data_IF_243659358520
#
_entry.id   IF_243659358520
#
_cell.length_a   1.000
_cell.length_b   1.000
_cell.length_c   1.000
_cell.angle_alpha   90.00
_cell.angle_beta   90.00
_cell.angle_gamma   90.00
#
_symmetry.space_group_name_H-M   'P 1'
#
loop_
_entity.id
_entity.type
_entity.pdbx_description
1 polymer ?
#
# COMPACT_ATOMS: atom_id res chain seq x y z
N UNK A 1 -22.45 -8.37 -19.09
CA UNK A 1 -22.71 -7.04 -18.20
C UNK A 1 -22.80 -8.05 -16.70
N UNK A 2 -21.31 -7.32 -15.96
CA UNK A 2 -21.35 -8.31 -14.82
C UNK A 2 -21.79 -7.25 -13.91
N UNK A 3 -23.01 -8.05 -12.59
CA UNK A 3 -23.97 -7.11 -12.07
C UNK A 3 -23.50 -7.04 -10.64
N UNK A 4 -22.42 -7.13 -10.33
CA UNK A 4 -21.63 -6.61 -9.02
C UNK A 4 -20.86 -5.76 -9.09
N UNK A 5 -20.93 -4.64 -10.28
CA UNK A 5 -20.38 -3.40 -9.82
C UNK A 5 -21.03 -1.96 -9.98
N UNK A 6 -22.21 -2.23 -9.80
CA UNK A 6 -23.00 -1.28 -9.62
C UNK A 6 -24.38 -1.44 -8.34
N UNK A 7 -23.75 -1.18 -7.00
CA UNK A 7 -24.53 -0.34 -6.22
C UNK A 7 -24.06 0.44 -5.23
N UNK A 8 -23.94 1.69 -4.82
CA UNK A 8 -23.34 2.22 -3.30
C UNK A 8 -24.55 1.53 -2.25
N UNK A 9 -24.17 0.21 -2.50
CA UNK A 9 -25.23 -0.25 -1.06
C UNK A 9 -23.94 -0.51 -0.11
N UNK A 10 -24.09 0.72 0.95
CA UNK A 10 -23.20 0.44 2.22
C UNK A 10 -23.69 -0.60 2.80
N UNK A 11 -23.27 -2.04 2.69
CA UNK A 11 -23.37 -3.23 3.63
C UNK A 11 -23.09 -2.67 4.61
N UNK A 12 -24.12 -3.43 5.62
CA UNK A 12 -23.42 -3.17 7.03
C UNK A 12 -22.28 -3.68 7.85
N UNK A 13 -21.71 -3.09 8.78
CA UNK A 13 -20.51 -3.99 9.23
C UNK A 13 -20.76 -5.46 9.34
N UNK A 14 -22.22 -5.92 10.08
CA UNK A 14 -22.80 -6.98 10.39
C UNK A 14 -22.57 -7.97 8.98
N UNK A 15 -23.16 -7.76 7.80
CA UNK A 15 -22.56 -8.24 6.22
C UNK A 15 -21.30 -8.19 6.06
N UNK A 16 -20.50 -7.39 6.12
CA UNK A 16 -19.36 -7.68 5.83
C UNK A 16 -18.38 -8.49 6.90
N UNK A 17 -19.07 -8.60 7.75
CA UNK A 17 -18.09 -9.64 9.20
C UNK A 17 -18.94 -10.84 8.59
N UNK A 18 -19.81 -11.08 8.12
CA UNK A 18 -20.56 -12.21 7.62
C UNK A 18 -19.79 -13.04 6.18
N UNK A 19 -19.61 -11.76 5.62
CA UNK A 19 -19.04 -12.13 4.04
C UNK A 19 -17.26 -12.64 4.38
N UNK A 20 -16.81 -11.96 5.05
CA UNK A 20 -15.23 -11.97 5.52
C UNK A 20 -14.85 -13.48 6.25
N UNK A 21 -15.70 -13.64 6.96
CA UNK A 21 -15.83 -15.62 7.96
C UNK A 21 -16.50 -16.36 7.01
N UNK A 22 -17.34 -16.27 5.61
CA UNK A 22 -17.43 -16.89 4.83
C UNK A 22 -16.17 -18.10 4.58
N UNK A 23 -17.39 -19.73 4.53
CA UNK A 23 -15.81 -21.28 3.34
C UNK A 23 -16.04 -20.30 1.69
N UNK A 24 -16.92 -19.45 1.64
CA UNK A 24 -16.56 -19.33 -0.10
C UNK A 24 -15.44 -18.24 0.18
N UNK A 25 -14.28 -18.56 -0.82
CA UNK A 25 -13.39 -17.63 -1.19
C UNK A 25 -13.69 -16.07 -2.07
N UNK A 26 -14.69 -16.19 -2.84
CA UNK A 26 -15.51 -15.45 -3.86
C UNK A 26 -16.50 -14.60 -2.92
N UNK A 27 -17.30 -15.03 -2.17
CA UNK A 27 -17.68 -13.99 -0.83
C UNK A 27 -17.06 -13.19 0.29
N UNK A 28 -15.80 -13.67 0.28
CA UNK A 28 -14.63 -13.41 1.72
C UNK A 28 -13.71 -12.09 0.16
N UNK A 29 -13.12 -12.40 -1.13
CA UNK A 29 -12.83 -11.55 -2.28
C UNK A 29 -14.35 -10.67 -1.95
N UNK A 30 -15.41 -10.57 -2.55
CA UNK A 30 -16.46 -9.69 -2.00
C UNK A 30 -16.18 -8.48 -1.02
N UNK A 31 -15.71 -9.41 0.00
CA UNK A 31 -15.92 -8.43 1.51
C UNK A 31 -14.74 -7.78 1.09
N UNK A 32 -13.54 -8.47 0.85
CA UNK A 32 -12.20 -7.47 0.83
C UNK A 32 -11.77 -6.14 0.19
N UNK A 33 -12.89 -6.82 -0.86
CA UNK A 33 -13.02 -5.71 -2.16
C UNK A 33 -13.74 -4.04 -1.70
N UNK A 34 -14.46 -4.33 -0.66
CA UNK A 34 -15.56 -3.14 -0.31
C UNK A 34 -14.48 -1.95 0.18
N UNK A 35 -15.17 -0.59 0.20
CA UNK A 35 -14.45 0.52 0.73
C UNK A 35 -14.55 1.04 2.10
N UNK A 36 -13.30 1.22 2.87
CA UNK A 36 -13.49 1.18 4.18
C UNK A 36 -13.72 0.12 5.14
N UNK A 37 -13.11 -0.72 4.87
CA UNK A 37 -12.94 -2.27 5.65
C UNK A 37 -12.49 -1.63 7.15
N UNK A 38 -13.48 -2.04 8.36
CA UNK A 38 -12.59 -2.27 9.34
C UNK A 38 -11.23 -3.07 9.66
N UNK A 39 -10.70 -1.76 10.02
CA UNK A 39 -8.67 -2.27 10.58
C UNK A 39 -8.86 -3.76 11.13
N UNK A 40 -9.36 -4.29 11.92
CA UNK A 40 -9.71 -5.95 12.36
C UNK A 40 -10.18 -6.84 11.44
N UNK A 41 -10.95 -6.57 10.13
CA UNK A 41 -11.31 -7.31 9.39
C UNK A 41 -10.13 -7.09 8.53
N UNK A 42 -9.94 -6.37 7.53
CA UNK A 42 -8.41 -6.08 6.75
C UNK A 42 -7.18 -7.12 7.59
N UNK A 43 -6.97 -6.58 8.67
CA UNK A 43 -5.64 -7.81 9.35
C UNK A 43 -5.93 -9.50 9.19
N UNK A 44 -7.15 -9.35 9.43
CA UNK A 44 -7.40 -11.27 9.09
C UNK A 44 -7.61 -11.22 7.67
N UNK A 45 -8.42 -10.53 6.62
CA UNK A 45 -8.33 -11.07 5.45
C UNK A 45 -7.12 -11.02 4.63
N UNK A 46 -5.76 -10.02 4.71
CA UNK A 46 -4.43 -9.87 4.47
C UNK A 46 -3.80 -11.24 4.68
N UNK A 47 -4.28 -12.09 5.86
CA UNK A 47 -3.41 -13.30 5.84
C UNK A 47 -4.59 -14.55 5.69
N UNK A 48 -5.34 -14.16 4.20
CA UNK A 48 -6.41 -15.17 3.88
C UNK A 48 -5.59 -16.04 3.17
N UNK A 49 -5.33 -17.45 3.07
CA UNK A 49 -5.26 -18.47 2.57
C UNK A 49 -5.69 -18.80 0.58
N UNK A 50 -6.20 -17.77 0.38
CA UNK A 50 -6.91 -17.45 -1.12
C UNK A 50 -6.22 -16.24 -1.49
N UNK A 51 -4.91 -15.70 -2.13
CA UNK A 51 -4.13 -14.95 -2.73
C UNK A 51 -5.30 -13.61 -2.86
N UNK A 52 -6.22 -14.10 -3.40
CA UNK A 52 -6.80 -13.00 -4.34
C UNK A 52 -7.75 -12.26 -3.15
N UNK A 53 -8.26 -12.73 -2.09
CA UNK A 53 -8.87 -12.49 -0.90
C UNK A 53 -7.74 -11.50 0.23
N UNK A 54 -6.30 -11.82 -0.03
CA UNK A 54 -5.55 -11.10 0.98
C UNK A 54 -5.11 -9.96 0.03
N UNK A 55 -4.68 -10.14 -1.16
CA UNK A 55 -4.55 -9.18 -2.05
C UNK A 55 -5.52 -7.94 -2.09
N UNK A 56 -6.55 -8.18 -2.39
CA UNK A 56 -7.68 -7.22 -1.92
C UNK A 56 -7.61 -6.37 -0.54
N UNK A 57 -7.56 -7.41 -0.05
CA UNK A 57 -7.06 -6.58 1.59
C UNK A 57 -6.08 -5.67 2.05
N UNK A 58 -5.11 -6.24 1.36
CA UNK A 58 -3.84 -5.20 1.33
C UNK A 58 -3.58 -3.93 0.94
N UNK A 59 -4.85 -3.72 -0.09
CA UNK A 59 -5.04 -2.38 -1.02
C UNK A 59 -6.15 -1.74 -0.27
N UNK A 60 -6.83 -2.14 1.19
CA UNK A 60 -7.35 -1.07 2.17
C UNK A 60 -6.03 -0.05 2.83
N UNK A 61 -6.99 1.27 2.39
CA UNK A 61 -6.02 2.40 3.13
C UNK A 61 -5.90 2.32 4.46
N UNK A 62 -6.40 1.46 5.42
CA UNK A 62 -6.40 1.19 6.61
C UNK A 62 -5.25 0.05 7.13
N UNK A 63 -5.03 -1.23 5.77
CA UNK A 63 -3.77 -1.95 6.15
C UNK A 63 -3.03 -1.33 6.81
N UNK A 64 -2.10 -1.74 7.85
CA UNK A 64 -1.36 -1.29 9.06
C UNK A 64 0.06 -1.61 8.54
N UNK A 65 1.12 -1.14 8.98
CA UNK A 65 2.31 -1.04 8.69
C UNK A 65 2.74 -2.91 9.14
N UNK A 66 2.43 -2.90 10.23
CA UNK A 66 2.69 -4.43 10.78
C UNK A 66 1.79 -5.46 9.76
N UNK A 67 0.74 -4.94 9.33
CA UNK A 67 0.17 -6.08 8.25
C UNK A 67 0.66 -6.10 7.16
N UNK A 68 1.18 -5.57 6.55
CA UNK A 68 1.87 -5.31 5.30
C UNK A 68 3.39 -5.62 5.59
N UNK A 69 3.84 -5.81 6.81
CA UNK A 69 5.25 -6.27 6.72
C UNK A 69 4.66 -7.59 6.89
N UNK A 70 4.01 -8.23 7.85
CA UNK A 70 3.71 -9.60 7.75
C UNK A 70 3.47 -10.06 6.70
N UNK A 71 2.81 -9.70 5.57
CA UNK A 71 2.44 -9.87 4.17
C UNK A 71 3.69 -10.19 3.34
N UNK A 72 4.56 -9.10 3.06
CA UNK A 72 5.76 -8.95 2.47
C UNK A 72 6.96 -9.96 3.34
N UNK A 73 6.53 -10.06 4.41
CA UNK A 73 7.59 -11.94 4.54
C UNK A 73 7.26 -12.82 4.25
N UNK A 74 6.11 -12.67 4.37
CA UNK A 74 5.23 -14.36 4.04
C UNK A 74 5.16 -14.49 1.90
N UNK A 75 4.73 -13.38 1.34
CA UNK A 75 4.34 -13.41 0.15
C UNK A 75 5.89 -12.52 -0.62
N UNK A 76 6.90 -12.50 -0.64
CA UNK A 76 7.78 -11.23 -0.79
C UNK A 76 7.80 -10.77 -2.69
N UNK A 77 7.14 -11.55 -3.50
CA UNK A 77 6.60 -11.36 -4.71
C UNK A 77 5.48 -10.44 -4.67
N UNK A 78 5.24 -9.65 -3.59
CA UNK A 78 3.79 -8.32 -3.62
C UNK A 78 4.95 -7.57 -3.06
N UNK A 79 5.91 -7.58 -2.49
CA UNK A 79 6.75 -6.06 -2.13
C UNK A 79 6.44 -4.91 -3.44
N UNK A 80 6.59 -4.94 -4.57
CA UNK A 80 6.17 -4.22 -5.31
C UNK A 80 5.10 -3.08 -5.30
N UNK A 81 3.93 -4.56 -4.93
CA UNK A 81 2.63 -3.68 -4.90
C UNK A 81 2.52 -3.22 -3.52
N UNK A 82 3.39 -3.37 -2.05
CA UNK A 82 3.07 -2.89 -1.03
C UNK A 82 4.01 -1.79 -0.46
N UNK A 83 5.09 -1.54 -1.90
CA UNK A 83 5.66 -0.28 -1.43
C UNK A 83 4.95 0.74 -2.46
N UNK A 84 4.27 0.81 -2.83
CA UNK A 84 2.67 1.46 -3.59
C UNK A 84 1.93 1.99 -2.12
N UNK A 85 2.20 1.67 -1.31
CA UNK A 85 0.82 2.03 -0.19
C UNK A 85 1.41 2.74 0.84
N UNK A 86 0.60 3.86 1.03
CA UNK A 86 1.12 5.05 2.25
C UNK A 86 1.50 4.55 3.16
N UNK A 87 1.21 3.12 3.80
CA UNK A 87 1.80 2.75 5.19
C UNK A 87 2.82 1.64 4.60
N UNK A 88 3.18 1.49 3.71
CA UNK A 88 4.03 0.49 3.07
C UNK A 88 5.33 0.27 4.23
N UNK A 89 5.71 -0.40 4.65
CA UNK A 89 6.94 -0.29 5.92
C UNK A 89 8.53 0.25 4.73
N UNK A 90 9.15 1.08 5.69
CA UNK A 90 9.93 1.85 5.14
C UNK A 90 11.47 1.01 4.13
N UNK A 91 11.53 -0.06 5.10
CA UNK A 91 12.59 -0.53 4.21
C UNK A 91 12.26 -1.09 2.24
N UNK A 92 10.57 -0.95 1.87
CA UNK A 92 10.33 -1.28 0.75
C UNK A 92 10.11 0.18 0.00
N UNK A 93 9.91 1.05 1.00
CA UNK A 93 9.48 2.44 -0.05
C UNK A 93 11.21 2.74 -1.06
N UNK A 94 12.13 2.01 -1.03
CA UNK A 94 13.37 2.43 -1.79
C UNK A 94 12.61 1.66 -2.81
N UNK A 95 11.97 1.13 -3.15
CA UNK A 95 11.85 0.39 -4.62
C UNK A 95 10.12 0.91 -5.05
N UNK A 96 9.79 1.83 -4.30
CA UNK A 96 8.78 2.91 -5.24
C UNK A 96 9.38 3.48 -5.69
N UNK A 97 8.18 3.76 -7.05
CA UNK A 97 8.70 4.87 -7.84
C UNK A 97 8.62 6.21 -7.64
N UNK A 98 9.63 6.79 -7.78
CA UNK A 98 9.74 8.76 -7.12
C UNK A 98 8.65 9.31 -7.47
N UNK A 99 8.15 8.83 -8.55
CA UNK A 99 7.53 10.36 -9.45
C UNK A 99 5.89 9.95 -8.47
N UNK A 100 5.82 8.92 -8.22
CA UNK A 100 4.37 8.49 -7.57
C UNK A 100 4.75 8.64 -6.04
N UNK A 101 5.60 8.86 -5.40
CA UNK A 101 5.88 9.53 -3.69
C UNK A 101 5.68 10.77 -3.31
N UNK A 102 4.03 11.34 -4.07
CA UNK A 102 3.54 12.75 -3.68
C UNK A 102 3.17 12.57 -2.19
N UNK A 103 2.46 11.75 -1.46
CA UNK A 103 1.94 11.26 -0.24
C UNK A 103 3.05 11.97 0.58
N UNK A 104 2.78 12.74 1.45
CA UNK A 104 3.69 13.44 2.91
C UNK A 104 3.95 12.20 3.63
N UNK A 105 3.21 11.48 3.62
CA UNK A 105 3.61 10.57 4.99
C UNK A 105 3.86 9.66 4.71
N UNK A 106 4.23 8.82 3.87
CA UNK A 106 5.05 7.74 3.67
C UNK A 106 6.33 8.44 3.16
N UNK A 107 6.94 9.78 2.59
CA UNK A 107 8.33 10.15 2.56
C UNK A 107 8.31 10.82 3.70
N UNK A 108 8.30 11.35 4.42
CA UNK A 108 8.31 11.59 5.71
C UNK A 108 8.91 10.83 6.68
N UNK A 109 8.23 9.30 6.70
CA UNK A 109 8.23 8.12 7.06
C UNK A 109 9.69 7.43 6.43
N UNK A 110 10.06 7.78 5.59
CA UNK A 110 11.36 7.51 4.63
C UNK A 110 12.43 8.62 5.19
N UNK A 111 11.92 9.58 4.90
CA UNK A 111 13.48 10.97 5.45
C UNK A 111 13.71 10.62 6.51
N UNK A 112 12.95 10.81 7.72
CA UNK A 112 13.13 10.43 9.21
C UNK A 112 14.09 9.33 9.53
N UNK A 113 13.69 7.86 8.71
CA UNK A 113 13.91 6.84 8.88
C UNK A 113 15.67 6.45 8.48
N UNK A 114 15.75 7.47 7.42
CA UNK A 114 17.50 7.58 6.84
C UNK A 114 18.67 8.70 7.33
N UNK A 115 17.47 9.44 8.43
CA UNK A 115 18.01 10.28 9.44
C UNK A 115 18.45 11.84 8.46
N UNK A 116 17.65 12.04 7.46
CA UNK A 116 17.86 12.89 6.32
C UNK A 116 17.65 14.53 6.98
N UNK A 117 18.76 14.79 7.16
CA UNK A 117 18.87 16.65 7.26
C UNK A 117 17.93 17.68 6.43
N UNK A 118 17.52 18.74 7.40
CA UNK A 118 16.43 19.50 6.00
C UNK A 118 17.38 19.70 4.62
N UNK A 119 17.91 19.89 4.32
CA UNK A 119 19.29 20.34 3.10
C UNK A 119 19.22 19.24 2.25
N UNK A 120 19.07 17.72 3.03
CA UNK A 120 18.76 16.44 2.05
C UNK A 120 17.43 16.66 1.68
N UNK A 121 16.48 16.69 2.44
CA UNK A 121 14.89 16.73 2.12
C UNK A 121 14.13 17.85 0.89
N UNK A 122 14.98 18.52 0.95
CA UNK A 122 14.80 19.67 -0.07
C UNK A 122 15.57 19.56 -1.36
N UNK A 123 16.64 18.90 -1.09
CA UNK A 123 17.52 18.14 -2.43
C UNK A 123 16.51 16.92 -2.96
N UNK A 124 16.03 15.97 -2.00
CA UNK A 124 15.46 14.62 -2.52
C UNK A 124 14.00 15.44 -2.62
N UNK A 125 13.00 16.37 -2.46
CA UNK A 125 11.82 16.72 -3.03
C UNK A 125 12.68 17.35 -4.64
N UNK A 126 12.92 18.15 -4.67
CA UNK A 126 13.81 18.55 -5.71
C UNK A 126 13.60 18.11 -6.55
N UNK A 127 14.53 16.84 -7.01
CA UNK A 127 14.72 15.74 -7.44
C UNK A 127 13.45 15.01 -7.98
N UNK A 128 12.61 14.45 -7.17
CA UNK A 128 11.60 13.83 -6.77
C UNK A 128 10.60 14.29 -7.89
N UNK A 129 10.41 15.69 -7.72
CA UNK A 129 9.28 16.45 -8.62
C UNK A 129 9.84 16.92 -10.20
N UNK A 130 11.44 17.00 -10.31
CA UNK A 130 11.70 17.11 -11.47
C UNK A 130 11.50 15.74 -12.22
N UNK A 131 11.61 14.47 -11.95
CA UNK A 131 11.10 13.29 -12.09
C UNK A 131 10.03 12.65 -12.11
N UNK A 132 8.97 13.81 -11.09
CA UNK A 132 7.72 13.51 -11.51
C UNK A 132 6.85 14.45 -12.79
N UNK A 133 7.58 15.77 -12.94
CA UNK A 133 7.26 16.16 -14.08
C UNK A 133 7.41 15.72 -15.55
N UNK A 134 8.79 14.72 -15.37
CA UNK A 134 8.97 14.14 -16.65
C UNK A 134 8.18 12.77 -16.52
N UNK A 135 7.60 13.11 -16.01
CA UNK A 135 6.95 11.07 -15.92
C UNK A 135 7.44 9.65 -16.00
N UNK A 136 8.95 10.00 -15.38
CA UNK A 136 9.67 8.94 -15.23
C UNK A 136 9.33 7.99 -14.04
N UNK A 137 8.51 7.60 -14.22
CA UNK A 137 8.69 6.29 -13.30
C UNK A 137 9.60 5.12 -12.95
N UNK A 138 10.15 5.05 -14.19
CA UNK A 138 11.26 4.31 -13.99
C UNK A 138 12.33 4.22 -12.39
N UNK A 139 12.48 5.28 -12.39
CA UNK A 139 13.16 5.64 -11.20
C UNK A 139 12.68 5.78 -9.66
N UNK A 140 13.52 4.83 -8.89
CA UNK A 140 13.34 4.87 -7.76
C UNK A 140 13.46 5.78 -6.68
N UNK A 141 12.79 5.70 -5.33
CA UNK A 141 13.10 6.74 -4.26
C UNK A 141 14.56 6.34 -3.70
N UNK A 142 15.01 5.06 -3.64
CA UNK A 142 16.34 4.41 -3.21
C UNK A 142 17.52 5.14 -3.71
N UNK A 143 17.22 4.80 -5.72
CA UNK A 143 18.22 5.69 -6.29
C UNK A 143 18.09 7.60 -6.09
N UNK A 144 17.08 8.08 -6.33
CA UNK A 144 17.22 9.49 -6.04
C UNK A 144 17.88 9.49 -4.55
N UNK A 145 17.22 9.05 -3.46
CA UNK A 145 18.52 9.07 -2.35
C UNK A 145 19.39 8.77 -2.63
N UNK A 146 20.27 7.84 -3.12
CA UNK A 146 21.38 7.82 -3.16
C UNK A 146 22.30 8.46 -3.84
N UNK A 147 21.37 9.47 -5.13
CA UNK A 147 22.26 10.74 -5.54
C UNK A 147 21.78 12.35 -4.89
N UNK A 148 21.11 11.88 -3.29
CA UNK A 148 20.71 13.06 -3.14
C UNK A 148 22.37 12.95 -1.72
N UNK A 149 22.81 12.05 -1.33
CA UNK A 149 23.71 11.31 -0.51
C UNK A 149 25.26 11.28 -0.97
N UNK A 150 25.20 11.23 -2.02
CA UNK A 150 26.79 10.85 -2.91
C UNK A 150 27.26 12.72 -3.42
#
# INVERSE_FOLDING_TARGET
MDPYWNSSTTRTADELLALARSADPDERQLAAAMYDLPADLVSVLAMDIAPAVAKAALMQHLASVEVLTAAAAVHPEWASQIALHDNAPVHLLVDRPAAYFEEPAPRNRFLDAVGATELERERFEAKRLDIALRLDSSRTVGEVWAEVRG
#
